data_IF_312297060540
#
_entry.id   IF_312297060540
#
_cell.length_a   1.000
_cell.length_b   1.000
_cell.length_c   1.000
_cell.angle_alpha   90.00
_cell.angle_beta   90.00
_cell.angle_gamma   90.00
#
_symmetry.space_group_name_H-M   'P 1'
#
loop_
_entity.id
_entity.type
_entity.pdbx_description
1 polymer ?
#
# COMPACT_ATOMS: atom_id res chain seq x y z
N UNK A 1 -28.17 -2.69 -21.55
CA UNK A 1 -26.94 -2.16 -21.94
C UNK A 1 -26.28 -3.51 -21.50
N UNK A 2 -25.27 -3.86 -22.28
CA UNK A 2 -25.17 -5.19 -22.19
C UNK A 2 -23.53 -5.17 -20.96
N UNK A 3 -23.57 -6.15 -20.20
CA UNK A 3 -22.44 -6.42 -19.32
C UNK A 3 -21.56 -6.67 -19.95
N UNK A 4 -21.02 -6.59 -21.10
CA UNK A 4 -19.66 -7.12 -21.44
C UNK A 4 -19.28 -5.46 -21.90
N UNK A 5 -20.28 -4.59 -22.45
CA UNK A 5 -19.13 -2.96 -22.37
C UNK A 5 -19.30 -2.33 -20.87
N UNK A 6 -19.89 -2.23 -20.02
CA UNK A 6 -19.27 -2.04 -18.76
C UNK A 6 -17.96 -2.51 -18.66
N UNK A 7 -17.98 -3.55 -18.17
CA UNK A 7 -16.44 -4.90 -17.87
C UNK A 7 -15.53 -3.94 -19.33
N UNK A 8 -15.19 -3.73 -20.49
CA UNK A 8 -14.70 -3.45 -21.54
C UNK A 8 -14.40 -1.99 -21.38
N UNK A 9 -15.24 -1.36 -20.66
CA UNK A 9 -14.80 0.41 -20.26
C UNK A 9 -14.13 0.24 -19.06
N UNK A 10 -14.19 -0.67 -17.89
CA UNK A 10 -13.44 -0.23 -17.19
C UNK A 10 -12.19 -0.82 -16.93
N UNK A 11 -11.77 -2.31 -17.92
CA UNK A 11 -10.47 -2.48 -18.39
C UNK A 11 -9.77 -1.59 -19.09
N UNK A 12 -10.72 -0.64 -20.00
CA UNK A 12 -9.99 0.38 -20.52
C UNK A 12 -9.72 1.43 -19.66
N UNK A 13 -10.01 1.36 -18.72
CA UNK A 13 -9.72 2.81 -18.16
C UNK A 13 -8.71 2.32 -16.95
N UNK A 14 -8.75 1.29 -16.41
CA UNK A 14 -7.32 0.48 -15.92
C UNK A 14 -6.58 0.28 -16.65
N UNK A 15 -6.36 0.15 -17.98
CA UNK A 15 -5.03 -0.23 -18.75
C UNK A 15 -4.62 1.42 -19.00
N UNK A 16 -5.38 2.54 -19.53
CA UNK A 16 -5.01 3.92 -19.64
C UNK A 16 -4.44 4.10 -17.97
N UNK A 17 -4.85 3.73 -17.30
CA UNK A 17 -4.42 4.45 -15.84
C UNK A 17 -2.80 3.99 -15.33
N UNK A 18 -2.41 3.02 -15.81
CA UNK A 18 -1.07 2.71 -15.97
C UNK A 18 -0.19 2.71 -16.47
N UNK A 19 -1.19 2.91 -18.13
CA UNK A 19 -0.21 3.55 -19.60
C UNK A 19 0.59 4.80 -19.06
N UNK A 20 0.02 5.91 -18.85
CA UNK A 20 -0.01 7.02 -18.16
C UNK A 20 1.40 7.51 -17.15
N UNK A 21 1.88 6.71 -16.49
CA UNK A 21 3.10 7.13 -15.66
C UNK A 21 4.27 6.87 -16.76
N UNK A 22 4.97 6.38 -17.61
CA UNK A 22 5.89 6.25 -18.11
C UNK A 22 6.46 7.28 -18.77
N UNK A 23 7.06 8.30 -17.81
CA UNK A 23 7.60 9.22 -18.56
C UNK A 23 9.53 9.05 -18.76
N UNK A 24 9.91 8.90 -19.78
CA UNK A 24 11.42 8.75 -19.99
C UNK A 24 12.15 10.62 -19.92
N UNK A 25 13.20 9.87 -18.87
CA UNK A 25 14.00 11.24 -18.09
C UNK A 25 15.37 11.31 -18.69
N UNK A 26 16.13 12.19 -18.52
CA UNK A 26 17.06 12.38 -19.09
C UNK A 26 18.20 11.58 -17.85
N UNK A 27 19.26 11.08 -18.11
CA UNK A 27 20.13 9.97 -17.26
C UNK A 27 20.79 11.12 -16.66
N UNK A 28 21.19 11.47 -15.25
CA UNK A 28 22.07 12.42 -14.66
C UNK A 28 23.46 11.58 -15.00
N UNK A 29 24.61 12.23 -14.66
CA UNK A 29 25.53 11.74 -14.65
C UNK A 29 26.51 11.43 -13.24
N UNK A 30 25.56 11.14 -12.32
CA UNK A 30 26.23 10.94 -11.29
C UNK A 30 25.55 9.09 -10.72
N UNK A 31 27.08 8.43 -10.13
CA UNK A 31 26.99 7.02 -9.98
C UNK A 31 25.69 6.32 -9.54
N UNK A 32 25.68 5.25 -9.85
CA UNK A 32 24.22 4.79 -9.29
C UNK A 32 24.46 3.54 -8.92
N UNK A 33 24.28 3.39 -7.32
CA UNK A 33 24.45 2.13 -6.22
C UNK A 33 23.28 1.51 -6.27
N UNK A 34 23.35 0.23 -7.28
CA UNK A 34 22.62 -0.86 -6.55
C UNK A 34 22.29 -1.54 -5.48
N UNK A 35 21.52 -1.98 -4.65
CA UNK A 35 21.23 -2.90 -3.77
C UNK A 35 20.07 -3.65 -3.69
N UNK A 36 20.34 -4.97 -3.34
CA UNK A 36 19.18 -6.29 -3.46
C UNK A 36 19.52 -7.10 -2.09
N UNK A 37 17.94 -7.24 -1.75
CA UNK A 37 17.85 -7.49 0.05
C UNK A 37 16.78 -8.69 -0.41
N UNK A 38 16.20 -9.14 0.26
CA UNK A 38 15.06 -10.43 0.79
C UNK A 38 15.11 -10.35 2.23
N UNK A 39 14.03 -10.05 2.51
CA UNK A 39 13.32 -9.96 4.20
C UNK A 39 11.85 -11.28 4.38
N UNK A 40 11.98 -12.16 5.67
CA UNK A 40 10.60 -12.68 5.87
C UNK A 40 10.24 -11.58 7.09
N UNK A 41 8.75 -11.67 7.04
CA UNK A 41 8.06 -10.92 8.20
C UNK A 41 6.33 -11.60 8.15
N UNK A 42 6.35 -11.18 9.39
CA UNK A 42 4.87 -11.98 10.35
C UNK A 42 4.12 -10.66 10.31
N UNK A 43 2.64 -10.60 9.97
CA UNK A 43 1.49 -9.74 10.75
C UNK A 43 0.52 -10.13 11.41
N UNK A 44 -0.06 -9.62 12.21
CA UNK A 44 -0.71 -9.88 13.03
C UNK A 44 -1.88 -9.21 13.63
N UNK A 45 -2.83 -8.83 12.97
CA UNK A 45 -4.32 -8.08 13.12
C UNK A 45 -5.18 -8.32 14.27
N UNK A 46 -6.12 -8.04 14.80
CA UNK A 46 -7.26 -7.78 15.13
C UNK A 46 -7.64 -6.62 15.30
N UNK A 47 -8.91 -6.83 14.59
CA UNK A 47 -9.67 -5.59 14.40
C UNK A 47 -11.51 -6.09 14.81
N UNK A 48 -12.06 -4.42 14.97
CA UNK A 48 -13.56 -4.75 15.02
C UNK A 48 -14.41 -4.07 14.67
N UNK A 49 -15.06 -4.65 13.82
CA UNK A 49 -15.95 -4.32 12.98
C UNK A 49 -17.50 -3.72 13.85
N UNK A 50 -17.87 -2.73 13.56
CA UNK A 50 -19.11 -1.94 13.69
C UNK A 50 -19.76 -1.50 13.41
N UNK A 51 -20.78 -1.67 13.04
CA UNK A 51 -22.01 -1.49 11.64
C UNK A 51 -22.77 -0.08 12.70
N UNK A 52 -22.67 0.78 12.11
CA UNK A 52 -23.37 2.42 12.23
C UNK A 52 -24.33 2.15 11.38
N UNK A 53 -24.63 1.75 10.51
CA UNK A 53 -25.99 1.48 9.56
C UNK A 53 -26.20 0.61 8.54
N UNK A 54 -26.78 0.53 8.29
CA UNK A 54 -27.01 -0.47 6.63
C UNK A 54 -25.84 -0.49 6.07
N UNK A 55 -25.44 0.78 5.47
CA UNK A 55 -24.32 0.99 4.77
C UNK A 55 -23.25 1.36 4.53
N UNK A 56 -23.25 1.74 5.88
CA UNK A 56 -21.60 2.27 6.80
C UNK A 56 -21.51 1.21 8.12
N UNK A 57 -19.99 1.17 7.87
CA UNK A 57 -19.06 0.58 9.12
C UNK A 57 -18.05 1.10 9.38
N UNK A 58 -17.84 0.60 10.88
CA UNK A 58 -16.60 1.73 11.35
C UNK A 58 -15.93 -0.02 11.77
N UNK A 59 -14.73 0.31 11.67
CA UNK A 59 -13.14 -0.82 11.74
C UNK A 59 -12.27 -0.23 12.38
N UNK A 60 -12.43 -0.26 13.88
CA UNK A 60 -10.97 -0.11 14.20
C UNK A 60 -10.10 -1.77 14.87
N UNK A 61 -8.62 -1.53 14.30
CA UNK A 61 -7.94 -2.33 14.17
C UNK A 61 -6.62 -1.91 14.82
N UNK A 62 -5.87 -2.96 15.22
CA UNK A 62 -4.64 -2.91 15.77
C UNK A 62 -3.45 -4.00 15.20
N UNK A 63 -2.82 -3.50 14.20
CA UNK A 63 -1.61 -4.39 14.01
C UNK A 63 -0.22 -4.37 14.39
N UNK A 64 0.24 -5.10 14.44
CA UNK A 64 1.73 -5.55 14.21
C UNK A 64 2.61 -6.26 13.32
N UNK A 65 3.47 -5.65 12.97
CA UNK A 65 4.59 -5.89 12.06
C UNK A 65 5.78 -6.45 12.30
N UNK A 66 6.65 -7.37 12.14
CA UNK A 66 7.97 -8.11 12.11
C UNK A 66 8.85 -7.76 11.17
N UNK A 67 10.05 -7.74 11.14
CA UNK A 67 11.22 -7.76 10.18
C UNK A 67 12.17 -8.34 10.16
N UNK A 68 13.27 -8.72 9.63
CA UNK A 68 14.60 -9.16 9.82
C UNK A 68 14.24 -11.03 10.17
N UNK A 69 13.51 -11.18 9.52
CA UNK A 69 13.07 -12.77 9.70
C UNK A 69 12.54 -13.37 11.19
N UNK A 70 11.38 -12.05 11.35
CA UNK A 70 10.85 -12.04 12.42
C UNK A 70 11.32 -11.75 13.76
N UNK A 71 12.65 -11.32 13.76
CA UNK A 71 13.20 -11.04 15.17
C UNK A 71 13.30 -10.00 15.42
N UNK A 72 12.73 -9.23 14.48
CA UNK A 72 12.44 -7.70 15.15
C UNK A 72 11.29 -7.01 14.79
N UNK A 73 11.07 -6.51 15.85
CA UNK A 73 9.16 -5.77 15.92
C UNK A 73 9.45 -4.35 15.16
N UNK A 74 8.93 -4.03 13.83
CA UNK A 74 9.06 -3.45 12.64
C UNK A 74 7.89 -1.77 13.24
N UNK A 75 6.89 -2.65 13.12
CA UNK A 75 5.71 -1.33 13.53
C UNK A 75 4.36 -1.84 14.19
N UNK A 76 3.96 -0.81 14.75
CA UNK A 76 2.47 -0.97 15.74
C UNK A 76 1.80 -0.10 14.68
N UNK A 77 0.09 -0.83 14.84
CA UNK A 77 -0.53 0.53 13.74
C UNK A 77 -1.99 0.31 14.38
N UNK A 78 -2.46 1.95 15.00
CA UNK A 78 -3.98 1.88 15.03
C UNK A 78 -4.75 2.06 13.81
N UNK A 79 -5.60 1.89 13.39
CA UNK A 79 -6.14 2.01 12.39
C UNK A 79 -7.98 2.22 12.51
N UNK A 80 -8.22 3.38 12.10
CA UNK A 80 -9.76 3.57 11.50
C UNK A 80 -9.97 3.62 10.60
N UNK A 81 -11.10 2.69 10.10
CA UNK A 81 -11.52 2.41 8.76
C UNK A 81 -13.05 2.72 9.09
N UNK A 82 -13.45 3.72 8.02
CA UNK A 82 -15.14 4.06 7.85
C UNK A 82 -15.61 3.47 6.20
N UNK A 83 -16.35 2.32 6.17
CA UNK A 83 -16.72 2.03 4.82
C UNK A 83 -18.10 2.09 4.89
N UNK A 84 -18.37 2.90 3.08
CA UNK A 84 -19.23 3.44 2.97
C UNK A 84 -20.16 2.38 1.35
N UNK A 85 -20.89 1.80 1.63
CA UNK A 85 -21.06 0.77 0.44
C UNK A 85 -22.33 1.21 -0.02
N UNK A 86 -23.00 2.54 -0.65
CA UNK A 86 -24.22 2.91 -1.30
C UNK A 86 -24.85 1.74 -2.23
N UNK A 87 -24.23 1.16 -3.01
CA UNK A 87 -24.53 0.61 -4.63
C UNK A 87 -23.59 -0.86 -4.12
N UNK A 88 -24.47 -1.74 -4.27
CA UNK A 88 -24.15 -3.28 -4.48
C UNK A 88 -22.35 -3.22 -5.56
N UNK A 89 -22.33 -2.35 -6.23
CA UNK A 89 -21.14 -2.57 -7.29
C UNK A 89 -19.99 -1.19 -6.64
N UNK A 90 -20.65 -0.64 -6.12
CA UNK A 90 -19.53 0.44 -5.49
C UNK A 90 -19.16 0.90 -3.81
N UNK A 91 -18.31 1.07 -3.36
CA UNK A 91 -18.25 1.33 -2.11
C UNK A 91 -16.98 2.93 -2.30
N UNK A 92 -17.02 3.07 -1.14
CA UNK A 92 -15.90 4.15 -0.23
C UNK A 92 -15.51 3.91 0.93
N UNK A 93 -14.11 4.35 0.75
CA UNK A 93 -13.25 3.90 1.84
C UNK A 93 -12.48 4.95 2.90
N UNK A 94 -12.94 5.63 3.85
CA UNK A 94 -11.59 6.37 4.49
C UNK A 94 -11.09 5.75 5.68
N UNK A 95 -9.97 6.05 5.64
CA UNK A 95 -9.31 5.25 6.77
C UNK A 95 -7.98 6.35 6.96
N UNK A 96 -7.86 6.43 8.72
CA UNK A 96 -6.72 6.89 9.06
C UNK A 96 -6.18 6.31 9.85
N UNK A 97 -4.88 5.92 9.68
CA UNK A 97 -3.93 5.16 10.35
C UNK A 97 -2.50 5.79 11.37
N UNK A 98 -2.48 5.95 12.40
CA UNK A 98 -1.69 6.04 13.67
C UNK A 98 -0.47 4.76 13.13
N UNK A 99 0.71 5.13 12.68
CA UNK A 99 1.89 4.36 13.02
C UNK A 99 2.80 4.32 13.78
N UNK A 100 3.69 3.52 14.83
CA UNK A 100 4.97 3.88 15.33
C UNK A 100 5.72 2.90 14.51
N UNK A 101 6.62 3.61 13.84
CA UNK A 101 7.66 2.46 13.05
C UNK A 101 8.99 2.83 13.68
N UNK A 102 9.57 1.44 14.15
CA UNK A 102 10.70 1.05 14.95
C UNK A 102 12.07 1.63 13.58
N UNK A 103 13.10 3.11 13.76
CA UNK A 103 13.85 3.14 12.88
C UNK A 103 15.69 3.22 13.45
N UNK A 104 16.52 2.11 13.24
CA UNK A 104 16.99 1.93 13.73
C UNK A 104 17.31 1.05 15.26
N UNK A 105 17.79 0.98 16.15
CA UNK A 105 17.82 0.06 16.95
C UNK A 105 17.05 0.16 18.69
N UNK A 106 16.60 1.79 18.75
CA UNK A 106 16.17 2.60 19.61
C UNK A 106 15.18 3.41 19.73
N UNK A 107 14.93 3.92 18.37
CA UNK A 107 14.10 5.03 17.84
C UNK A 107 12.70 4.56 17.72
N UNK A 108 11.50 4.96 18.00
CA UNK A 108 10.44 4.62 17.59
C UNK A 108 9.54 6.17 17.17
N UNK A 109 9.56 5.99 15.76
CA UNK A 109 9.25 7.32 14.92
C UNK A 109 7.51 7.48 14.62
N UNK A 110 7.12 8.26 14.86
CA UNK A 110 5.45 8.54 14.74
C UNK A 110 5.35 8.73 13.09
N UNK A 111 3.90 8.63 12.82
CA UNK A 111 3.87 9.14 11.16
C UNK A 111 2.33 8.46 11.27
N UNK A 112 1.26 9.75 10.35
CA UNK A 112 0.22 9.44 10.43
C UNK A 112 0.03 9.32 8.91
N UNK A 113 -1.71 8.80 8.90
CA UNK A 113 -1.71 7.87 6.87
C UNK A 113 -3.09 8.15 7.14
N UNK A 114 -3.33 8.85 6.07
CA UNK A 114 -4.81 9.10 5.83
C UNK A 114 -4.75 8.31 4.28
N UNK A 115 -5.69 7.80 4.19
CA UNK A 115 -6.33 6.81 2.91
C UNK A 115 -7.61 7.70 2.51
N UNK A 116 -7.78 7.49 1.40
CA UNK A 116 -9.46 7.10 0.46
C UNK A 116 -9.07 6.11 -0.32
N UNK A 117 -10.24 5.37 -0.53
CA UNK A 117 -10.71 4.65 -1.87
C UNK A 117 -12.08 4.45 -2.28
N UNK A 118 -11.90 4.57 -3.29
CA UNK A 118 -13.41 3.81 -4.43
C UNK A 118 -12.60 2.74 -4.81
N UNK A 119 -14.10 1.60 -4.27
CA UNK A 119 -13.92 -0.14 -4.59
C UNK A 119 -15.09 -0.17 -5.54
N UNK A 120 -14.80 -0.75 -6.88
CA UNK A 120 -15.80 -1.10 -7.34
C UNK A 120 -15.81 -2.81 -7.64
N UNK A 121 -16.90 -3.35 -7.25
CA UNK A 121 -17.16 -4.99 -7.19
C UNK A 121 -18.18 -5.74 -8.27
N UNK A 122 -17.59 -6.53 -8.38
CA UNK A 122 -18.40 -7.61 -10.25
C UNK A 122 -18.41 -8.79 -9.40
N UNK A 123 -19.75 -9.76 -9.98
CA UNK A 123 -19.53 -11.11 -9.69
C UNK A 123 -19.66 -11.68 -10.20
N UNK A 124 -18.73 -12.90 -11.08
CA UNK A 124 -18.81 -13.97 -12.34
C UNK A 124 -18.52 -14.75 -12.51
N UNK A 125 -19.74 -15.50 -12.25
CA UNK A 125 -20.07 -17.02 -12.15
C UNK A 125 -19.27 -17.23 -10.66
N UNK A 126 -18.87 -18.05 -10.03
CA UNK A 126 -18.16 -17.94 -8.18
C UNK A 126 -17.35 -17.39 -8.07
N UNK A 127 -17.19 -16.41 -8.95
CA UNK A 127 -15.59 -15.30 -8.60
C UNK A 127 -16.23 -14.35 -8.08
N UNK A 128 -16.08 -13.20 -7.08
CA UNK A 128 -16.50 -12.11 -6.61
C UNK A 128 -15.04 -11.12 -6.82
N UNK A 129 -14.95 -10.30 -8.04
CA UNK A 129 -14.11 -9.41 -8.39
C UNK A 129 -14.02 -8.02 -7.38
N UNK A 130 -13.09 -7.56 -7.21
CA UNK A 130 -12.77 -6.38 -6.67
C UNK A 130 -11.77 -5.33 -7.40
N UNK A 131 -11.57 -4.19 -8.25
CA UNK A 131 -11.04 -2.90 -8.21
C UNK A 131 -10.94 -2.14 -7.15
N UNK A 132 -9.76 -1.87 -6.52
CA UNK A 132 -9.75 -0.77 -5.20
C UNK A 132 -8.84 -0.28 -5.66
N UNK A 133 -9.17 1.19 -5.79
CA UNK A 133 -8.07 2.63 -6.36
C UNK A 133 -8.04 3.32 -4.38
N UNK A 134 -6.80 3.30 -4.32
CA UNK A 134 -6.71 3.74 -2.89
C UNK A 134 -5.52 5.54 -3.14
N UNK A 135 -5.98 6.43 -2.71
CA UNK A 135 -4.76 7.51 -2.22
C UNK A 135 -4.39 7.60 -0.92
N UNK A 136 -2.79 7.81 -0.80
CA UNK A 136 -2.62 7.57 0.52
C UNK A 136 -1.74 8.69 0.59
N UNK A 137 -1.70 9.34 1.84
CA UNK A 137 -0.67 10.55 2.12
C UNK A 137 -0.16 9.85 3.32
N UNK A 138 0.96 10.05 3.42
CA UNK A 138 1.76 9.43 4.99
C UNK A 138 2.49 11.13 5.68
N UNK A 139 1.84 11.83 6.71
CA UNK A 139 2.86 12.81 7.23
C UNK A 139 3.78 12.53 8.39
N UNK A 140 4.72 12.47 8.58
CA UNK A 140 5.72 12.61 9.15
C UNK A 140 5.38 13.68 10.77
N UNK A 141 6.14 13.17 11.58
CA UNK A 141 5.86 14.06 13.20
C UNK A 141 7.26 14.42 12.96
N UNK A 142 8.23 14.29 11.96
CA UNK A 142 9.60 14.94 12.49
C UNK A 142 10.15 15.67 11.26
N UNK A 143 10.98 16.42 11.28
CA UNK A 143 11.47 17.40 10.08
C UNK A 143 12.44 15.86 9.11
N UNK A 144 12.23 16.23 7.43
CA UNK A 144 12.45 15.65 6.39
C UNK A 144 13.22 16.74 5.36
N UNK A 145 14.52 15.86 5.10
CA UNK A 145 14.83 16.70 3.35
C UNK A 145 14.03 16.14 2.39
N UNK A 146 13.36 17.49 2.24
CA UNK A 146 12.45 17.36 0.72
C UNK A 146 12.92 16.67 -0.23
N UNK A 147 14.89 16.57 -0.40
CA UNK A 147 14.95 16.81 -1.57
C UNK A 147 15.07 14.69 -1.54
N UNK A 148 15.15 14.85 0.02
CA UNK A 148 15.38 12.67 -0.17
C UNK A 148 13.72 12.14 -0.25
N UNK A 149 13.29 13.10 0.97
CA UNK A 149 11.67 11.97 1.30
C UNK A 149 10.74 13.33 1.84
N UNK A 150 10.10 13.80 0.63
CA UNK A 150 8.39 14.53 0.73
C UNK A 150 7.34 14.20 2.19
N UNK A 151 7.11 15.05 2.38
CA UNK A 151 6.50 15.06 3.57
C UNK A 151 5.02 16.48 3.17
N UNK A 152 4.02 15.93 3.17
CA UNK A 152 3.46 14.42 2.98
C UNK A 152 3.78 13.39 1.63
N UNK A 153 3.96 12.63 2.17
CA UNK A 153 4.02 11.20 0.84
C UNK A 153 3.22 10.64 0.38
N UNK A 154 3.12 10.92 -1.33
CA UNK A 154 1.83 10.68 -1.67
C UNK A 154 1.90 9.55 -2.36
N UNK A 155 0.91 8.17 -2.09
CA UNK A 155 1.20 7.32 -3.21
C UNK A 155 -0.55 6.66 -3.59
N UNK A 156 -0.53 6.06 -4.48
CA UNK A 156 -1.64 5.72 -5.08
C UNK A 156 -1.23 4.31 -5.16
N UNK A 157 -2.66 3.72 -4.78
CA UNK A 157 -2.88 2.08 -4.82
C UNK A 157 -3.85 1.78 -5.26
N UNK A 158 -3.67 0.61 -6.49
CA UNK A 158 -4.32 0.00 -7.53
C UNK A 158 -4.59 -1.80 -7.19
N UNK A 159 -5.42 -2.32 -6.55
CA UNK A 159 -5.56 -3.45 -5.75
C UNK A 159 -7.07 -4.23 -6.70
N UNK A 160 -6.46 -5.60 -7.31
CA UNK A 160 -7.21 -6.26 -8.01
C UNK A 160 -7.36 -7.48 -7.28
N UNK A 161 -8.72 -7.65 -6.88
CA UNK A 161 -8.50 -8.88 -6.22
C UNK A 161 -9.71 -9.84 -6.91
N UNK A 162 -9.65 -11.20 -6.29
CA UNK A 162 -10.90 -12.36 -6.87
C UNK A 162 -10.70 -13.10 -5.71
N UNK A 163 -12.11 -13.20 -5.09
CA UNK A 163 -12.29 -13.28 -4.25
C UNK A 163 -13.41 -14.69 -4.75
N UNK A 164 -13.21 -16.20 -4.49
CA UNK A 164 -13.88 -17.06 -4.94
C UNK A 164 -14.93 -17.87 -3.98
N UNK A 165 -16.37 -17.83 -4.41
CA UNK A 165 -17.45 -17.82 -3.17
C UNK A 165 -17.92 -19.47 -3.42
N UNK A 166 -17.30 -20.13 -1.93
CA UNK A 166 -17.92 -21.73 -1.97
C UNK A 166 -18.92 -21.73 -0.80
N UNK A 167 -19.82 -22.57 -0.69
CA UNK A 167 -20.17 -23.00 0.41
C UNK A 167 -19.42 -23.60 1.60
N UNK A 168 -18.29 -23.67 1.62
CA UNK A 168 -17.48 -23.86 2.88
C UNK A 168 -16.89 -22.83 3.93
N UNK A 169 -16.07 -22.65 5.18
CA UNK A 169 -15.98 -21.95 6.29
C UNK A 169 -15.00 -21.06 5.71
N UNK A 170 -13.94 -21.62 4.51
CA UNK A 170 -12.63 -21.32 4.12
C UNK A 170 -13.48 -20.66 2.38
N UNK A 171 -12.90 -19.06 2.87
CA UNK A 171 -13.40 -18.38 1.49
C UNK A 171 -11.93 -17.96 0.94
N UNK A 172 -11.32 -18.84 0.08
CA UNK A 172 -9.91 -18.27 -0.59
C UNK A 172 -10.04 -17.19 -1.64
N UNK A 173 -8.81 -16.47 -1.47
CA UNK A 173 -9.25 -14.98 -2.51
C UNK A 173 -7.61 -15.30 -3.00
N UNK A 174 -7.25 -14.41 -3.81
CA UNK A 174 -5.91 -14.07 -4.24
C UNK A 174 -6.28 -12.38 -4.97
N UNK A 175 -4.93 -11.64 -4.53
CA UNK A 175 -4.72 -9.98 -4.76
C UNK A 175 -3.47 -9.57 -5.52
N UNK A 176 -3.39 -8.77 -6.72
CA UNK A 176 -2.27 -8.14 -7.09
C UNK A 176 -2.68 -6.58 -6.41
N UNK A 177 -1.43 -6.18 -5.97
CA UNK A 177 -1.65 -4.86 -5.81
C UNK A 177 -0.34 -3.23 -6.06
N UNK A 178 -0.48 -2.80 -7.59
CA UNK A 178 0.39 -2.12 -7.59
C UNK A 178 0.84 -0.65 -6.66
N UNK A 179 1.78 -0.17 -6.64
CA UNK A 179 2.08 0.92 -5.78
C UNK A 179 2.73 2.01 -6.51
N UNK A 180 2.12 3.37 -6.89
CA UNK A 180 2.84 4.28 -7.45
C UNK A 180 3.22 5.23 -6.58
N UNK A 181 3.91 6.46 -6.52
CA UNK A 181 4.36 7.08 -5.78
C UNK A 181 3.89 8.47 -6.23
N UNK A 182 3.31 9.11 -5.96
CA UNK A 182 2.99 10.26 -6.91
C UNK A 182 4.24 11.78 -6.77
N UNK A 183 4.64 11.70 -5.81
CA UNK A 183 5.72 13.00 -5.24
C UNK A 183 6.96 12.30 -4.83
N UNK A 184 7.65 11.41 -5.25
CA UNK A 184 9.07 11.15 -5.11
C UNK A 184 10.05 12.33 -5.56
N UNK A 185 11.55 12.79 -4.90
CA UNK A 185 11.78 13.86 -5.07
C UNK A 185 12.54 12.91 -6.63
N UNK A 186 12.50 13.84 -7.42
CA UNK A 186 13.43 13.23 -8.54
C UNK A 186 15.18 14.05 -8.13
N UNK A 187 16.08 13.34 -8.70
CA UNK A 187 17.46 13.88 -8.62
C UNK A 187 18.08 15.10 -9.19
N UNK A 188 18.08 16.23 -8.61
CA UNK A 188 19.14 17.17 -8.86
C UNK A 188 20.38 17.45 -9.24
N UNK A 189 20.82 18.19 -10.20
CA UNK A 189 22.28 18.23 -9.88
C UNK A 189 22.97 18.75 -8.44
N UNK A 190 22.19 20.09 -8.08
CA UNK A 190 22.83 20.79 -7.38
C UNK A 190 21.46 20.97 -6.48
N UNK A 191 21.10 20.87 -5.13
CA UNK A 191 19.75 20.83 -3.74
C UNK A 191 20.11 22.73 -3.82
N UNK A 192 21.22 23.48 -4.09
CA UNK A 192 20.86 25.13 -3.21
C UNK A 192 20.72 25.68 -4.36
N UNK A 193 20.89 25.06 -5.83
CA UNK A 193 20.79 26.21 -7.11
C UNK A 193 19.65 25.94 -7.72
N UNK A 194 18.81 24.26 -7.36
CA UNK A 194 17.83 23.60 -8.27
C UNK A 194 16.72 23.60 -7.38
N UNK A 195 15.75 23.92 -7.59
CA UNK A 195 14.13 23.39 -6.90
C UNK A 195 13.56 22.18 -6.81
N UNK A 196 13.37 21.83 -5.86
CA UNK A 196 12.66 20.20 -5.72
C UNK A 196 11.81 20.22 -6.88
N UNK A 197 11.96 19.00 -7.60
CA UNK A 197 11.35 18.33 -8.70
C UNK A 197 10.68 16.88 -8.30
N UNK A 198 9.75 16.98 -8.63
CA UNK A 198 8.78 15.67 -8.42
C UNK A 198 8.98 14.75 -9.25
N UNK A 199 8.72 13.47 -8.90
CA UNK A 199 8.77 12.15 -10.08
C UNK A 199 7.80 11.04 -9.62
N UNK A 200 7.53 10.69 -10.81
CA UNK A 200 6.26 9.52 -10.23
C UNK A 200 6.98 7.93 -11.01
N UNK A 201 6.95 7.14 -10.11
CA UNK A 201 7.22 5.80 -9.95
C UNK A 201 6.66 5.07 -9.69
N UNK A 202 6.83 3.36 -10.33
CA UNK A 202 6.14 2.21 -9.53
C UNK A 202 7.15 1.62 -8.36
N UNK A 203 6.75 1.92 -7.19
CA UNK A 203 7.33 1.84 -6.25
C UNK A 203 7.63 0.49 -5.42
N UNK A 204 6.13 -0.38 -5.72
CA UNK A 204 6.12 -1.84 -5.20
C UNK A 204 4.94 -2.81 -6.10
N UNK A 205 5.24 -3.70 -6.13
CA UNK A 205 4.05 -5.15 -6.74
C UNK A 205 4.34 -5.78 -5.08
N UNK A 206 2.77 -6.44 -5.22
CA UNK A 206 2.16 -6.98 -4.13
C UNK A 206 1.39 -8.29 -4.80
N UNK A 207 1.59 -9.39 -4.33
CA UNK A 207 1.01 -10.19 -4.49
C UNK A 207 0.59 -11.25 -3.61
N UNK A 208 -0.48 -11.30 -3.20
CA UNK A 208 -1.04 -12.66 -2.14
C UNK A 208 -2.09 -13.34 -2.81
N UNK A 209 -1.83 -14.84 -1.99
CA UNK A 209 -2.80 -15.89 -1.58
C UNK A 209 -3.47 -16.15 -0.47
N UNK A 210 -4.74 -15.79 0.34
CA UNK A 210 -5.00 -16.13 1.50
C UNK A 210 -6.74 -16.67 1.31
N UNK A 211 -6.87 -17.20 2.44
CA UNK A 211 -7.82 -17.43 3.13
C UNK A 211 -9.24 -16.97 3.95
N UNK A 212 -9.96 -16.27 4.34
CA UNK A 212 -11.07 -16.37 5.16
C UNK A 212 -11.70 -17.57 5.59
N UNK A 213 -11.46 -18.19 7.28
CA UNK A 213 -11.79 -18.84 7.75
C UNK A 213 -13.32 -17.80 8.89
N UNK A 214 -14.57 -18.36 8.06
CA UNK A 214 -15.60 -17.84 9.18
C UNK A 214 -15.72 -18.99 9.92
N UNK A 215 -15.42 -18.48 11.05
CA UNK A 215 -15.72 -19.43 13.28
C UNK A 215 -16.98 -19.29 13.02
N UNK A 216 -17.77 -17.89 13.13
CA UNK A 216 -19.18 -17.84 13.29
C UNK A 216 -19.53 -16.90 12.69
N UNK A 217 -20.91 -16.06 13.21
CA UNK A 217 -21.63 -14.85 12.85
C UNK A 217 -20.98 -13.60 13.20
N UNK A 218 -20.35 -13.63 14.37
CA UNK A 218 -19.35 -12.49 14.18
C UNK A 218 -17.46 -12.50 14.71
N UNK A 219 -17.16 -13.43 14.28
CA UNK A 219 -16.28 -14.22 14.33
C UNK A 219 -15.85 -14.54 12.68
N UNK A 220 -14.29 -14.28 12.42
CA UNK A 220 -13.50 -14.33 11.56
C UNK A 220 -11.73 -14.23 11.34
N UNK A 221 -11.37 -15.77 10.91
CA UNK A 221 -9.91 -15.12 11.14
C UNK A 221 -9.56 -15.56 9.74
N UNK A 222 -8.29 -14.43 9.00
CA UNK A 222 -7.59 -14.65 7.66
C UNK A 222 -6.17 -15.18 7.61
N UNK A 223 -5.85 -15.63 6.84
CA UNK A 223 -4.74 -16.66 7.08
C UNK A 223 -4.38 -15.66 5.77
N UNK A 224 -2.45 -15.50 5.16
CA UNK A 224 -2.63 -14.82 4.19
C UNK A 224 -0.86 -15.23 4.41
N UNK A 225 -0.76 -15.57 2.74
CA UNK A 225 0.64 -15.08 2.41
C UNK A 225 1.13 -14.35 1.09
N UNK A 226 2.15 -13.22 1.16
CA UNK A 226 2.31 -12.45 0.04
C UNK A 226 3.33 -11.93 0.00
N UNK A 227 3.91 -11.65 -1.13
CA UNK A 227 5.41 -11.20 -1.25
C UNK A 227 5.71 -9.96 -2.18
N UNK A 228 6.52 -9.47 -1.53
CA UNK A 228 6.62 -7.95 -1.50
C UNK A 228 7.29 -7.60 -3.16
N UNK A 229 7.65 -7.33 -3.63
CA UNK A 229 8.94 -6.27 -4.89
C UNK A 229 8.47 -4.98 -4.12
N UNK A 230 9.62 -4.26 -3.94
CA UNK A 230 9.91 -3.26 -3.50
C UNK A 230 10.97 -2.07 -4.13
N UNK A 231 10.86 -1.03 -4.70
CA UNK A 231 11.87 -0.81 -5.41
C UNK A 231 11.94 0.41 -5.03
N UNK A 232 13.01 1.53 -3.90
CA UNK A 232 13.11 2.49 -3.67
C UNK A 232 14.03 3.39 -4.48
N UNK A 233 13.78 4.66 -4.69
CA UNK A 233 14.81 5.18 -5.50
C UNK A 233 15.08 6.55 -4.52
N UNK A 234 16.69 6.51 -4.18
CA UNK A 234 17.00 8.09 -3.31
C UNK A 234 18.32 8.27 -3.95
N UNK A 235 18.54 9.93 -3.96
CA UNK A 235 20.11 10.15 -4.17
C UNK A 235 20.31 10.87 -2.84
N UNK A 236 21.49 11.19 -2.49
CA UNK A 236 22.48 11.76 -1.51
C UNK A 236 23.63 12.83 -2.44
N UNK A 237 23.53 13.58 -0.96
CA UNK A 237 23.74 14.93 -1.49
C UNK A 237 24.91 15.38 -0.96
N UNK A 238 26.41 15.97 -1.74
CA UNK A 238 27.03 16.76 -0.20
C UNK A 238 26.66 17.58 0.50
N UNK A 239 27.18 17.89 1.40
CA UNK A 239 26.15 18.71 2.39
C UNK A 239 27.03 20.10 1.98
N UNK A 240 28.15 20.40 2.21
CA UNK A 240 28.67 21.26 1.71
C UNK A 240 28.61 22.07 0.54
N UNK A 241 28.44 21.38 -0.80
CA UNK A 241 28.52 21.39 -2.08
C UNK A 241 27.12 21.82 -2.42
N UNK A 242 26.45 21.01 -1.77
CA UNK A 242 24.86 20.51 -2.17
C UNK A 242 24.80 19.47 -3.91
N UNK A 243 25.74 19.21 -4.10
CA UNK A 243 25.91 18.81 -5.68
C UNK A 243 25.57 17.14 -5.74
N UNK A 244 25.02 16.66 -6.53
CA UNK A 244 24.68 14.90 -6.32
C UNK A 244 25.99 13.78 -5.79
N UNK A 245 26.04 13.48 -5.03
CA UNK A 245 27.16 12.55 -4.75
C UNK A 245 26.53 11.53 -5.28
N UNK A 246 25.56 10.78 -5.11
CA UNK A 246 24.90 9.42 -5.87
C UNK A 246 23.50 9.44 -6.21
N UNK A 247 23.13 8.16 -6.85
CA UNK A 247 22.04 8.19 -6.92
C UNK A 247 21.76 6.50 -6.60
N UNK A 248 20.28 6.15 -5.07
CA UNK A 248 20.44 5.06 -5.01
C UNK A 248 19.18 4.18 -5.02
N UNK A 249 19.23 2.98 -5.93
CA UNK A 249 17.95 2.23 -6.19
C UNK A 249 18.13 0.92 -5.20
N UNK A 250 17.28 0.82 -4.10
CA UNK A 250 16.96 -0.35 -3.26
C UNK A 250 15.68 -1.31 -4.13
N UNK A 251 16.26 -2.41 -4.04
CA UNK A 251 15.48 -3.28 -4.44
C UNK A 251 15.22 -4.63 -3.08
N UNK A 252 13.88 -4.90 -2.87
CA UNK A 252 13.72 -5.99 -1.58
C UNK A 252 12.80 -6.39 -2.28
N UNK A 253 12.68 -7.87 -2.04
CA UNK A 253 11.38 -8.97 -2.35
C UNK A 253 11.42 -9.61 -0.96
N UNK A 254 10.16 -9.22 -0.16
CA UNK A 254 9.64 -9.50 1.35
C UNK A 254 8.33 -10.57 1.22
N UNK A 255 8.85 -11.23 1.73
CA UNK A 255 7.73 -12.57 2.10
C UNK A 255 6.97 -12.33 3.49
N UNK A 256 5.74 -12.23 3.05
CA UNK A 256 5.05 -11.69 5.01
C UNK A 256 3.87 -13.22 4.74
N UNK A 257 3.81 -13.60 5.86
CA UNK A 257 3.16 -14.20 6.61
C UNK A 257 2.05 -13.51 7.43
N UNK A 258 0.89 -14.03 7.31
CA UNK A 258 0.37 -12.22 8.20
C UNK A 258 -1.23 -13.65 8.53
N UNK A 259 -1.71 -13.39 9.56
CA UNK A 259 -2.78 -13.86 10.66
C UNK A 259 -3.83 -12.45 10.63
N UNK A 260 -4.96 -12.29 10.39
CA UNK A 260 -6.21 -10.99 11.00
C UNK A 260 -7.42 -12.01 11.44
N UNK A 261 -7.42 -11.53 12.80
CA UNK A 261 -8.76 -11.63 13.23
C UNK A 261 -9.46 -10.80 13.26
N UNK A 262 -11.05 -11.22 13.01
CA UNK A 262 -12.01 -9.83 12.98
C UNK A 262 -13.08 -10.37 14.09
N UNK A 263 -13.50 -9.55 14.81
CA UNK A 263 -14.52 -9.75 15.37
C UNK A 263 -15.98 -8.59 14.47
N UNK A 264 -17.18 -8.80 14.43
CA UNK A 264 -18.22 -8.28 13.89
C UNK A 264 -19.45 -8.04 15.44
N UNK A 265 -19.47 -6.96 15.80
CA UNK A 265 -20.78 -6.68 16.30
C UNK A 265 -22.23 -6.77 16.39
#
# INVERSE_FOLDING_TARGET
MSKNIVLKRIVVLCVALVVGVFGVKAQSSAPLVESSDSDLQARFRVALEIPLAEKLKLTWSEQLRTKESFSQLDKMLTAFTLDYSPWRHLGFEGEYVFVNERKGDELWKVKHRFNLAVIGKLSVGRFDLSLRERVRWVVRGYETDEYVTPNPFTTLRTRLKADYRNDSRWKPYVYAELYTTLNAPAAVENRFSCDVERDNYINRLRLCVGSTMKINSHNSMDFYYMVHFNRSQGASYDELTGNLSSRTLKKVCAHVIGIDYKFKL
#
